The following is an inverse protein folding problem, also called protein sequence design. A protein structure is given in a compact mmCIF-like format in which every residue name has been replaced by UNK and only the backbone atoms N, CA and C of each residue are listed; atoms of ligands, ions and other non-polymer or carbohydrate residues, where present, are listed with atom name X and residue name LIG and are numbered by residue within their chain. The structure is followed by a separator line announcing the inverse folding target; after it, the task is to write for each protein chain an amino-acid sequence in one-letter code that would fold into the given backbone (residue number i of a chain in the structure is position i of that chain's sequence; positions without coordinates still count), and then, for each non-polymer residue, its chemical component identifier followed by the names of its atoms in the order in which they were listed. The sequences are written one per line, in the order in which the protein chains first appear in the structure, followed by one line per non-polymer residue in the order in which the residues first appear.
data_IF_669986193586
#
_entry.id   IF_669986193586
#
_cell.length_a   1.000
_cell.length_b   1.000
_cell.length_c   1.000
_cell.angle_alpha   90.00
_cell.angle_beta   90.00
_cell.angle_gamma   90.00
#
_symmetry.space_group_name_H-M   'P 1'
#
loop_
_entity.id
_entity.type
_entity.pdbx_description
1 polymer ?
#
# COMPACT_ATOMS: atom_id res chain seq x y z
N UNK A 1 5.15 27.90 -14.45
CA UNK A 1 5.26 27.39 -13.09
C UNK A 1 5.41 25.88 -13.36
N UNK A 2 5.68 25.78 -12.17
CA UNK A 2 5.82 23.96 -11.44
C UNK A 2 4.76 23.69 -10.40
N UNK A 3 4.16 22.72 -10.60
CA UNK A 3 3.20 22.30 -9.22
C UNK A 3 3.15 20.67 -8.69
N UNK A 4 3.38 20.17 -8.04
CA UNK A 4 3.03 19.34 -7.45
C UNK A 4 1.68 18.56 -7.18
N UNK A 5 0.72 17.46 -7.33
CA UNK A 5 0.03 17.04 -7.21
C UNK A 5 -0.07 15.92 -6.60
N UNK A 6 0.03 15.24 -5.08
CA UNK A 6 0.02 14.25 -4.30
C UNK A 6 -1.51 13.96 -4.01
N UNK A 7 -1.35 12.94 -5.02
CA UNK A 7 -2.78 12.26 -4.64
C UNK A 7 -2.52 10.96 -3.70
N UNK A 8 -3.96 11.15 -2.69
CA UNK A 8 -3.93 9.63 -1.90
C UNK A 8 -4.20 8.29 -2.28
N UNK A 9 -4.88 7.13 -1.76
CA UNK A 9 -5.10 5.94 -2.56
C UNK A 9 -6.63 6.66 -3.42
N UNK A 10 -7.02 5.88 -4.20
CA UNK A 10 -8.14 6.21 -5.40
C UNK A 10 -8.53 5.54 -6.79
N UNK A 11 -9.38 4.98 -6.27
CA UNK A 11 -9.67 3.82 -7.71
C UNK A 11 -10.01 3.80 -8.77
N UNK A 12 -8.17 3.60 -9.29
CA UNK A 12 -7.94 3.85 -10.97
C UNK A 12 -7.50 2.25 -11.63
N UNK A 13 -7.26 2.33 -12.59
CA UNK A 13 -6.55 1.68 -13.11
C UNK A 13 -5.11 0.76 -12.56
N UNK A 14 -4.66 1.93 -12.05
CA UNK A 14 -3.29 1.59 -10.99
C UNK A 14 -3.72 0.24 -9.85
N UNK A 15 -4.64 0.76 -9.40
CA UNK A 15 -5.42 0.01 -7.96
C UNK A 15 -6.33 -0.89 -8.84
N UNK A 16 -6.74 -1.63 -10.10
CA UNK A 16 -7.31 -2.44 -10.16
C UNK A 16 -6.79 -3.80 -9.59
N UNK A 17 -7.81 -4.75 -9.03
CA UNK A 17 -7.72 -6.18 -8.61
C UNK A 17 -6.86 -7.07 -9.14
N UNK A 18 -7.62 -6.88 -10.95
CA UNK A 18 -6.71 -7.85 -12.42
C UNK A 18 -5.66 -7.24 -12.28
N UNK A 19 -5.24 -5.89 -12.43
CA UNK A 19 -3.89 -5.67 -13.05
C UNK A 19 -2.63 -5.70 -11.53
N UNK A 20 -3.50 -5.64 -10.29
CA UNK A 20 -2.90 -6.44 -9.37
C UNK A 20 -2.03 -7.46 -10.03
N UNK A 21 -2.98 -8.89 -10.04
CA UNK A 21 -3.42 -9.98 -9.82
C UNK A 21 -2.47 -10.37 -11.36
N UNK A 22 -1.98 -10.07 -12.35
CA UNK A 22 -1.22 -10.10 -13.27
C UNK A 22 -0.03 -9.29 -12.88
N UNK A 23 0.33 -8.67 -12.29
CA UNK A 23 1.51 -7.95 -12.11
C UNK A 23 2.36 -9.32 -11.06
N UNK A 24 1.67 -9.25 -9.85
CA UNK A 24 2.29 -10.11 -8.88
C UNK A 24 2.31 -11.39 -9.31
N UNK A 25 1.90 -12.39 -10.62
CA UNK A 25 1.75 -13.02 -11.30
C UNK A 25 3.18 -13.20 -12.09
N UNK A 26 3.05 -12.22 -12.60
CA UNK A 26 4.72 -11.52 -13.27
C UNK A 26 5.25 -11.80 -12.87
N UNK A 27 5.84 -11.26 -11.37
CA UNK A 27 6.63 -10.87 -11.17
C UNK A 27 7.24 -12.24 -10.47
N UNK A 28 6.07 -12.88 -9.49
CA UNK A 28 6.28 -14.56 -9.07
C UNK A 28 6.89 -15.43 -9.95
N UNK A 29 6.44 -15.34 -11.37
CA UNK A 29 7.09 -16.68 -12.35
C UNK A 29 8.09 -15.81 -13.00
N UNK A 30 8.69 -14.75 -12.60
CA UNK A 30 10.02 -14.40 -12.76
C UNK A 30 10.98 -14.62 -12.03
N UNK A 31 10.29 -15.26 -10.70
CA UNK A 31 11.93 -15.27 -9.13
C UNK A 31 12.25 -16.42 -9.61
N UNK A 32 13.83 -16.29 -9.49
CA UNK A 32 14.38 -17.42 -9.31
C UNK A 32 13.49 -18.82 -8.40
N UNK A 33 13.92 -20.43 -8.28
CA UNK A 33 12.99 -21.19 -7.70
C UNK A 33 13.35 -20.66 -6.35
N UNK A 34 15.03 -20.48 -5.75
CA UNK A 34 15.11 -20.22 -4.24
C UNK A 34 13.88 -19.39 -3.38
N UNK A 35 14.00 -18.07 -4.62
CA UNK A 35 13.33 -16.96 -3.77
C UNK A 35 11.78 -17.23 -3.94
N UNK A 36 11.07 -18.04 -4.93
CA UNK A 36 9.68 -18.85 -4.64
C UNK A 36 9.64 -19.49 -3.46
N UNK A 37 11.06 -20.24 -3.77
CA UNK A 37 10.85 -21.16 -2.04
C UNK A 37 11.05 -20.28 -0.42
N UNK A 38 11.93 -19.18 -0.52
CA UNK A 38 11.51 -18.39 0.71
C UNK A 38 10.75 -17.55 0.99
N UNK A 39 9.78 -17.33 0.01
CA UNK A 39 8.39 -16.36 -0.14
C UNK A 39 7.66 -17.28 0.32
N UNK A 40 7.24 -18.47 -0.61
CA UNK A 40 6.11 -19.12 -0.84
C UNK A 40 4.70 -19.02 -1.00
N UNK A 41 4.57 -20.03 -2.24
CA UNK A 41 3.32 -19.47 -3.07
C UNK A 41 2.00 -18.81 -2.01
N UNK A 42 2.23 -19.87 -0.64
CA UNK A 42 0.94 -19.15 -0.22
C UNK A 42 1.24 -17.53 0.71
N UNK A 43 2.46 -16.97 0.31
CA UNK A 43 2.76 -15.35 1.02
C UNK A 43 1.96 -14.63 0.02
N UNK A 44 2.12 -15.09 -1.34
CA UNK A 44 1.96 -14.67 -2.45
C UNK A 44 0.13 -14.75 -2.71
N UNK A 45 -0.08 -15.72 -2.15
CA UNK A 45 -1.63 -15.75 -2.34
C UNK A 45 -2.45 -14.85 -1.50
N UNK A 46 -2.11 -14.90 -0.47
CA UNK A 46 -1.98 -13.98 1.14
C UNK A 46 -1.84 -12.15 0.84
N UNK A 47 -1.24 -12.24 -0.13
CA UNK A 47 -0.46 -10.92 -0.29
C UNK A 47 -1.71 -9.97 -0.66
N UNK A 48 -2.10 -10.91 -1.98
CA UNK A 48 -3.05 -10.24 -3.19
C UNK A 48 -4.42 -9.89 -2.66
N UNK A 49 -4.93 -11.10 -1.40
CA UNK A 49 -5.80 -10.89 -0.60
C UNK A 49 -6.02 -9.54 0.10
N UNK A 50 -5.26 -9.18 0.92
CA UNK A 50 -4.85 -7.86 1.96
C UNK A 50 -4.85 -7.11 1.27
N UNK A 51 -3.73 -6.99 -0.15
CA UNK A 51 -3.89 -5.46 -0.82
C UNK A 51 -5.07 -5.38 -1.12
N UNK A 52 -5.75 -6.32 -1.69
CA UNK A 52 -7.20 -5.98 -2.44
C UNK A 52 -7.88 -5.45 -1.30
N UNK A 53 -8.50 -6.16 -0.31
CA UNK A 53 -8.88 -5.81 1.07
C UNK A 53 -8.19 -4.29 1.38
N UNK A 54 -7.50 -4.10 1.75
CA UNK A 54 -6.28 -2.56 2.03
C UNK A 54 -6.94 -1.52 0.63
N UNK A 55 -7.12 -1.90 -0.10
CA UNK A 55 -7.37 -0.96 -1.85
C UNK A 55 -8.82 -0.95 -1.59
N UNK A 56 -9.49 -1.89 -1.52
CA UNK A 56 -11.39 -1.80 -1.24
C UNK A 56 -11.68 -0.61 -0.02
N UNK A 57 -10.85 -0.57 1.41
CA UNK A 57 -10.87 0.08 2.27
C UNK A 57 -10.75 1.39 2.28
N UNK A 58 -9.57 1.79 1.62
CA UNK A 58 -9.01 2.82 1.61
C UNK A 58 -9.25 3.91 0.70
N UNK A 59 -9.27 3.06 -0.45
CA UNK A 59 -9.06 4.20 -2.46
C UNK A 59 -10.76 4.55 -2.18
N UNK A 60 -10.49 5.82 -2.69
CA UNK A 60 -11.57 6.58 -2.79
C UNK A 60 -12.03 6.25 -4.07
N UNK A 61 -13.66 6.54 -4.58
CA UNK A 61 -13.90 6.53 -5.86
C UNK A 61 -13.96 7.59 -6.19
N UNK A 62 -13.49 8.93 -5.53
CA UNK A 62 -14.05 10.56 -5.66
C UNK A 62 -12.88 11.50 -6.29
N UNK A 63 -13.02 10.48 -7.88
CA UNK A 63 -11.55 10.90 -8.42
C UNK A 63 -11.63 12.26 -8.53
N UNK A 64 -12.60 13.22 -8.47
CA UNK A 64 -13.03 14.65 -8.54
C UNK A 64 -12.15 15.53 -7.91
N UNK A 65 -11.31 14.99 -6.66
CA UNK A 65 -10.71 15.93 -5.85
C UNK A 65 -9.22 15.83 -6.23
N UNK A 66 -8.91 15.03 -7.35
CA UNK A 66 -7.43 15.16 -7.89
C UNK A 66 -8.00 15.78 -9.45
N UNK A 67 -8.70 15.60 -9.91
CA UNK A 67 -8.61 16.72 -11.47
C UNK A 67 -9.54 17.75 -11.00
N UNK A 68 -10.05 18.43 -9.47
CA UNK A 68 -10.25 19.70 -8.74
C UNK A 68 -8.94 20.63 -8.88
N UNK A 69 -8.07 19.77 -8.31
CA UNK A 69 -6.90 20.17 -7.78
C UNK A 69 -6.04 20.50 -9.71
N UNK A 70 -5.75 19.84 -10.05
CA UNK A 70 -5.42 20.00 -11.68
C UNK A 70 -5.93 21.26 -12.15
N UNK A 71 -7.06 21.53 -12.45
CA UNK A 71 -7.84 22.23 -13.07
C UNK A 71 -7.65 23.86 -12.10
N UNK A 72 -7.25 23.84 -10.73
CA UNK A 72 -7.04 24.80 -9.56
C UNK A 72 -5.73 25.36 -9.93
N UNK A 73 -4.63 24.44 -10.20
CA UNK A 73 -3.37 24.71 -10.96
C UNK A 73 -2.59 25.08 -11.63
N UNK A 74 -3.62 24.90 -13.15
CA UNK A 74 -3.58 25.30 -14.24
C UNK A 74 -4.18 26.41 -14.54
N UNK A 75 -5.53 26.85 -13.96
CA UNK A 75 -6.04 27.90 -13.90
C UNK A 75 -6.28 29.23 -13.13
N UNK A 76 -5.60 29.33 -11.69
CA UNK A 76 -5.95 29.86 -10.61
C UNK A 76 -4.32 31.19 -11.23
N UNK A 77 -5.48 32.61 -10.92
CA UNK A 77 -4.24 33.34 -10.93
C UNK A 77 -2.73 33.24 -9.64
N UNK A 78 -2.85 32.03 -9.01
CA UNK A 78 -2.15 32.31 -7.14
C UNK A 78 -2.09 30.67 -6.87
N UNK A 79 -1.51 29.79 -8.29
CA UNK A 79 -1.53 28.13 -8.16
C UNK A 79 -0.08 28.29 -6.52
N UNK A 80 -0.76 26.98 -5.78
CA UNK A 80 -0.09 26.30 -4.76
C UNK A 80 0.82 25.39 -5.40
N UNK A 81 2.66 25.68 -4.41
CA UNK A 81 2.92 24.68 -5.30
C UNK A 81 3.28 23.06 -4.86
N UNK A 82 2.24 23.08 -4.09
CA UNK A 82 2.11 21.90 -3.61
C UNK A 82 0.32 21.18 -3.61
N UNK A 83 -0.01 20.59 -4.06
CA UNK A 83 -1.58 19.93 -3.64
C UNK A 83 -1.85 18.28 -3.20
N UNK A 84 -2.38 18.50 -1.99
CA UNK A 84 -2.70 16.96 -1.41
C UNK A 84 -4.15 16.36 -1.73
N UNK A 85 -4.25 15.33 -2.43
CA UNK A 85 -5.67 15.48 -2.95
C UNK A 85 -6.22 14.22 -2.20
N UNK A 86 -7.04 14.40 -1.68
CA UNK A 86 -7.81 12.84 -1.22
C UNK A 86 -8.15 13.20 0.78
N UNK A 87 -8.79 12.75 1.17
CA UNK A 87 -8.93 12.86 2.67
C UNK A 87 -8.64 11.89 3.22
N UNK A 88 -7.81 11.16 3.01
CA UNK A 88 -6.75 10.05 3.48
C UNK A 88 -5.28 10.86 2.96
N UNK A 89 -4.92 11.36 2.18
CA UNK A 89 -3.87 12.14 2.22
C UNK A 89 -3.73 13.24 2.95
N UNK A 90 -4.74 14.00 3.32
CA UNK A 90 -5.24 15.17 4.19
C UNK A 90 -4.86 15.19 5.53
N UNK A 91 -5.68 13.47 6.22
CA UNK A 91 -5.84 13.22 7.79
C UNK A 91 -5.06 12.70 8.03
N UNK A 92 -4.49 11.89 7.08
CA UNK A 92 -3.67 10.54 7.69
C UNK A 92 -2.36 10.30 7.45
N UNK A 93 -1.79 10.48 5.88
CA UNK A 93 -0.87 10.42 5.71
C UNK A 93 -0.21 12.09 5.66
N UNK A 94 -0.34 12.96 5.70
CA UNK A 94 0.49 14.48 6.32
C UNK A 94 0.27 14.65 7.52
N UNK A 95 -0.57 14.44 8.18
CA UNK A 95 -0.11 14.18 9.96
C UNK A 95 0.77 13.13 10.11
N UNK A 96 0.68 11.81 9.47
CA UNK A 96 2.47 11.23 9.57
C UNK A 96 3.51 11.15 9.71
N UNK A 97 3.50 12.61 8.37
CA UNK A 97 4.78 12.53 8.18
C UNK A 97 5.73 13.69 9.51
N UNK A 98 4.57 13.95 10.24
CA UNK A 98 5.58 15.07 11.52
C UNK A 98 5.67 14.23 12.78
N UNK A 99 5.07 12.77 12.54
CA UNK A 99 5.50 12.57 13.95
C UNK A 99 6.71 11.57 13.70
N UNK A 100 7.45 11.11 15.22
CA UNK A 100 8.60 10.85 15.00
C UNK A 100 8.75 9.16 14.26
N UNK A 101 9.43 8.56 14.38
CA UNK A 101 9.99 7.24 13.43
C UNK A 101 9.15 5.85 14.47
N UNK A 102 9.44 6.08 15.74
CA UNK A 102 8.73 5.42 16.76
C UNK A 102 7.37 4.88 16.72
N UNK A 103 6.62 6.50 16.69
CA UNK A 103 5.12 6.15 16.74
C UNK A 103 4.58 6.34 15.54
N UNK A 104 5.50 6.34 14.25
CA UNK A 104 4.92 6.16 12.97
C UNK A 104 4.82 4.45 13.00
N UNK A 105 6.04 3.54 13.80
CA UNK A 105 6.21 2.12 13.68
C UNK A 105 4.97 1.10 14.28
N UNK A 106 4.84 2.14 15.89
CA UNK A 106 3.58 1.76 16.19
C UNK A 106 1.98 1.92 15.97
N UNK A 107 2.06 2.70 15.24
CA UNK A 107 0.75 3.48 14.40
C UNK A 107 0.74 2.06 13.46
N UNK A 108 1.95 1.80 12.50
CA UNK A 108 1.58 0.86 11.40
C UNK A 108 1.59 -0.37 11.78
N UNK A 109 2.24 -0.93 12.98
CA UNK A 109 2.52 -2.26 13.48
C UNK A 109 0.75 -2.22 13.72
N UNK A 110 0.41 -1.29 14.45
CA UNK A 110 -1.07 -1.57 14.91
C UNK A 110 -2.28 -1.76 13.76
N UNK A 111 -2.10 -0.87 13.21
CA UNK A 111 -3.00 -1.25 11.35
C UNK A 111 -2.76 -2.01 10.69
N UNK A 112 -1.78 -2.65 10.89
CA UNK A 112 -1.27 -4.01 9.84
C UNK A 112 -1.73 -4.90 10.80
N UNK A 113 -1.95 -4.65 12.16
CA UNK A 113 -2.65 -5.93 13.06
C UNK A 113 -4.21 -5.82 13.17
N UNK A 114 -4.78 -5.04 12.55
CA UNK A 114 -6.38 -4.45 12.36
C UNK A 114 -6.87 -5.08 11.12
N UNK A 115 -5.62 -5.69 9.78
CA UNK A 115 -6.16 -5.74 8.67
C UNK A 115 -6.44 -7.49 8.69
N UNK A 116 -7.87 -7.56 8.13
CA UNK A 116 -8.83 -8.86 7.96
C UNK A 116 -7.75 -9.80 6.99
N UNK A 117 -6.98 -11.01 7.94
CA UNK A 117 -6.14 -12.05 6.79
C UNK A 117 -5.52 -12.42 7.57
N UNK A 118 -4.77 -13.66 7.14
CA UNK A 118 -3.76 -14.53 7.52
C UNK A 118 -2.34 -13.11 7.67
N UNK A 119 -1.60 -13.57 8.19
CA UNK A 119 -0.27 -13.23 8.34
C UNK A 119 0.70 -13.25 7.61
N UNK A 120 0.87 -12.23 6.94
CA UNK A 120 2.20 -11.99 5.70
C UNK A 120 3.42 -12.73 6.49
N UNK A 121 3.41 -14.04 6.61
CA UNK A 121 4.77 -14.32 6.88
C UNK A 121 5.59 -15.41 6.06
N UNK A 122 6.70 -14.85 4.98
CA UNK A 122 7.49 -15.79 4.34
C UNK A 122 7.50 -17.01 4.60
N UNK A 123 7.73 -18.04 3.75
CA UNK A 123 8.06 -19.44 4.24
C UNK A 123 9.42 -19.47 5.17
N UNK A 124 10.27 -19.00 4.87
CA UNK A 124 11.65 -19.29 5.48
C UNK A 124 11.35 -18.74 6.74
N UNK A 125 10.89 -17.71 7.43
CA UNK A 125 10.47 -16.91 8.02
C UNK A 125 9.96 -18.25 9.64
N UNK A 126 8.89 -18.82 8.44
CA UNK A 126 7.40 -19.86 9.30
C UNK A 126 8.77 -20.88 9.78
N UNK A 127 9.85 -21.63 8.92
CA UNK A 127 10.48 -22.64 8.85
C UNK A 127 11.20 -22.39 10.48
N UNK A 128 12.10 -21.25 10.06
CA UNK A 128 12.64 -20.72 11.17
C UNK A 128 12.13 -21.01 12.73
N UNK A 129 11.16 -20.09 12.81
CA UNK A 129 9.91 -20.13 14.15
C UNK A 129 9.24 -21.44 14.47
N UNK A 130 9.56 -22.33 13.50
CA UNK A 130 8.81 -24.01 13.93
C UNK A 130 10.37 -25.00 14.47
N UNK A 131 11.32 -24.28 14.15
CA UNK A 131 12.58 -25.11 14.04
C UNK A 131 13.34 -24.80 15.85
N UNK A 132 13.30 -23.44 15.98
CA UNK A 132 13.30 -22.91 17.43
C UNK A 132 12.13 -23.15 18.45
N UNK A 133 10.98 -23.38 17.87
CA UNK A 133 10.01 -24.02 18.75
C UNK A 133 10.30 -25.30 19.31
N UNK A 134 10.17 -26.41 18.00
CA UNK A 134 11.21 -27.82 18.10
C UNK A 134 12.34 -27.96 18.97
N UNK A 135 13.16 -27.01 18.98
CA UNK A 135 14.12 -27.17 19.84
C UNK A 135 13.92 -26.60 21.64
N UNK A 136 13.19 -26.66 21.53
CA UNK A 136 12.67 -26.54 23.18
C UNK A 136 11.53 -27.27 23.80
#
# INVERSE_FOLDING_TARGET
SVHILEPGAFKTALLSESALDERVESIWNNLLPDIQDEYGADYKDNFKELWCSGVKTVASTNIHYVVDNYVHAITARFPRARYHCGWDAILFWIPMTFLPTELQDALNRFLISLQPGKKLIPAVLRKIGNEIRDSL
#
